data_IF_520578219101
#
_entry.id   IF_520578219101
#
_cell.length_a   1.000
_cell.length_b   1.000
_cell.length_c   1.000
_cell.angle_alpha   90.00
_cell.angle_beta   90.00
_cell.angle_gamma   90.00
#
_symmetry.space_group_name_H-M   'P 1'
#
loop_
_entity.id
_entity.type
_entity.pdbx_description
1 polymer ?
#
# COMPACT_ATOMS: atom_id res chain seq x y z
N UNK A 1 -22.52 2.89 -16.97
CA UNK A 1 -23.66 2.32 -16.90
C UNK A 1 -22.85 1.06 -16.20
N UNK A 2 -21.38 -0.06 -17.08
CA UNK A 2 -21.34 -1.15 -16.43
C UNK A 2 -20.60 -0.99 -14.83
N UNK A 3 -19.54 0.54 -14.77
CA UNK A 3 -18.90 1.22 -13.71
C UNK A 3 -20.05 0.61 -12.15
N UNK A 4 -21.28 1.22 -12.25
CA UNK A 4 -21.70 1.33 -11.42
C UNK A 4 -22.71 0.55 -10.98
N UNK A 5 -23.18 -0.80 -11.98
CA UNK A 5 -23.59 -1.85 -11.46
C UNK A 5 -22.43 -2.40 -10.90
N UNK A 6 -21.51 -2.62 -11.10
CA UNK A 6 -20.50 -3.83 -10.86
C UNK A 6 -19.81 -3.27 -9.06
N UNK A 7 -19.84 -1.88 -8.86
CA UNK A 7 -19.58 -1.24 -8.01
C UNK A 7 -20.65 -1.80 -7.04
N UNK A 8 -21.50 -1.77 -7.15
CA UNK A 8 -22.15 -2.50 -5.96
C UNK A 8 -22.74 -3.76 -5.60
N UNK A 9 -22.32 -4.74 -6.81
CA UNK A 9 -22.57 -6.17 -6.92
C UNK A 9 -20.93 -6.44 -5.74
N UNK A 10 -19.89 -5.65 -6.06
CA UNK A 10 -18.46 -5.53 -5.37
C UNK A 10 -18.61 -4.91 -3.78
N UNK A 11 -20.02 -4.09 -3.13
CA UNK A 11 -20.62 -4.02 -2.22
C UNK A 11 -20.65 -4.89 -1.73
N UNK A 12 -22.04 -5.79 -2.22
CA UNK A 12 -22.95 -6.72 -2.08
C UNK A 12 -21.90 -7.96 -1.55
N UNK A 13 -20.70 -8.52 -2.46
CA UNK A 13 -19.68 -9.20 -2.25
C UNK A 13 -19.02 -9.02 -0.79
N UNK A 14 -18.72 -7.73 -0.70
CA UNK A 14 -17.93 -7.26 0.45
C UNK A 14 -18.82 -6.99 2.06
N UNK A 15 -19.93 -6.61 2.16
CA UNK A 15 -20.74 -7.01 2.88
C UNK A 15 -21.19 -8.70 3.55
N UNK A 16 -20.87 -9.54 2.30
CA UNK A 16 -20.51 -10.88 2.79
C UNK A 16 -19.56 -11.30 3.36
N UNK A 17 -18.17 -10.99 3.41
CA UNK A 17 -17.22 -11.22 3.94
C UNK A 17 -17.04 -10.70 5.51
N UNK A 18 -17.08 -11.95 6.34
CA UNK A 18 -17.02 -11.65 7.53
C UNK A 18 -15.79 -10.69 8.61
N UNK A 19 -14.31 -10.96 7.85
CA UNK A 19 -13.94 -10.12 8.71
C UNK A 19 -13.37 -8.46 8.12
N UNK A 20 -13.21 -8.49 6.76
CA UNK A 20 -12.62 -7.27 6.52
C UNK A 20 -14.17 -6.14 5.67
N UNK A 21 -15.16 -7.50 5.34
CA UNK A 21 -15.96 -6.55 4.52
C UNK A 21 -16.78 -5.53 4.63
N UNK A 22 -16.69 -4.13 6.08
CA UNK A 22 -16.93 -3.53 6.22
C UNK A 22 -15.92 -2.19 5.48
N UNK A 23 -15.07 -2.73 6.05
CA UNK A 23 -13.54 -1.61 5.42
C UNK A 23 -13.24 -1.95 3.97
N UNK A 24 -13.90 -3.36 3.31
CA UNK A 24 -13.69 -3.18 2.25
C UNK A 24 -14.48 -2.60 1.24
N UNK A 25 -15.82 -2.51 2.06
CA UNK A 25 -17.15 -1.53 1.21
C UNK A 25 -17.04 -0.33 1.70
N UNK A 26 -16.08 0.37 2.50
CA UNK A 26 -15.80 1.91 2.87
C UNK A 26 -14.99 1.73 1.66
N UNK A 27 -13.91 0.92 1.31
CA UNK A 27 -12.70 1.64 0.04
C UNK A 27 -13.08 1.64 -1.17
N UNK A 28 -14.68 0.58 -1.16
CA UNK A 28 -15.58 1.34 -2.64
C UNK A 28 -16.20 2.48 -2.74
N UNK A 29 -16.79 2.44 -1.77
CA UNK A 29 -17.66 4.07 -1.56
C UNK A 29 -17.21 5.27 -1.39
N UNK A 30 -15.53 5.29 -1.17
CA UNK A 30 -15.09 6.32 -1.00
C UNK A 30 -14.42 6.85 -2.51
N UNK A 31 -14.85 6.05 -3.51
CA UNK A 31 -14.36 5.92 -4.77
C UNK A 31 -13.20 5.94 -5.25
N UNK A 32 -12.01 5.39 -4.24
CA UNK A 32 -10.74 5.76 -4.27
C UNK A 32 -10.23 4.31 -5.12
N UNK A 33 -10.72 3.32 -5.15
CA UNK A 33 -10.95 1.97 -6.19
C UNK A 33 -11.26 2.14 -7.64
N UNK A 34 -11.78 3.43 -8.21
CA UNK A 34 -12.45 3.40 -8.94
C UNK A 34 -11.77 2.99 -10.46
N UNK A 35 -10.68 3.69 -10.39
CA UNK A 35 -9.70 3.53 -11.33
C UNK A 35 -9.14 1.47 -11.86
N UNK A 36 -9.39 0.93 -10.91
CA UNK A 36 -9.11 -0.17 -10.15
C UNK A 36 -10.16 -1.06 -10.66
N UNK A 37 -11.42 -0.46 -10.46
CA UNK A 37 -12.66 -1.30 -10.81
C UNK A 37 -12.67 -1.52 -11.99
N UNK A 38 -12.48 -0.24 -12.65
CA UNK A 38 -12.81 -0.07 -14.20
C UNK A 38 -11.74 -1.11 -15.17
N UNK A 39 -11.15 -1.79 -14.26
CA UNK A 39 -10.03 -2.39 -15.09
C UNK A 39 -10.32 -4.04 -14.93
N UNK A 40 -11.40 -4.63 -14.30
CA UNK A 40 -12.05 -5.85 -13.86
C UNK A 40 -12.71 -6.35 -14.85
N UNK A 41 -11.89 -7.31 -15.85
CA UNK A 41 -12.21 -8.07 -17.00
C UNK A 41 -13.50 -9.32 -15.95
N UNK A 42 -14.47 -9.78 -16.75
CA UNK A 42 -15.25 -10.72 -16.20
C UNK A 42 -14.66 -12.81 -16.80
N UNK A 43 -13.17 -12.63 -16.83
CA UNK A 43 -12.46 -13.49 -17.17
C UNK A 43 -12.36 -14.24 -15.67
N UNK A 44 -12.73 -15.31 -15.36
CA UNK A 44 -12.63 -16.00 -14.00
C UNK A 44 -11.19 -16.93 -13.84
N UNK A 45 -11.25 -16.66 -12.71
CA UNK A 45 -9.89 -17.38 -11.76
C UNK A 45 -10.04 -18.92 -11.44
N UNK A 46 -9.24 -19.50 -11.97
CA UNK A 46 -9.33 -21.13 -12.04
C UNK A 46 -9.05 -21.50 -10.11
N UNK A 47 -9.65 -21.82 -9.51
CA UNK A 47 -9.79 -22.17 -8.15
C UNK A 47 -9.71 -23.68 -7.72
N UNK A 48 -9.04 -24.08 -6.65
CA UNK A 48 -8.63 -25.44 -6.53
C UNK A 48 -10.34 -25.83 -5.48
N UNK A 49 -10.97 -27.13 -6.69
CA UNK A 49 -11.97 -27.35 -5.90
C UNK A 49 -12.02 -27.63 -4.35
N UNK A 50 -13.05 -27.41 -3.46
CA UNK A 50 -12.72 -27.22 -2.74
C UNK A 50 -14.65 -27.40 -1.87
N UNK A 51 -14.59 -27.85 -0.30
CA UNK A 51 -15.87 -27.32 0.41
C UNK A 51 -16.26 -25.99 0.62
N UNK A 52 -15.10 -25.29 0.57
CA UNK A 52 -15.70 -23.62 0.46
C UNK A 52 -15.87 -23.25 -0.79
N UNK A 53 -15.31 -23.82 -2.12
CA UNK A 53 -15.08 -23.37 -3.50
C UNK A 53 -15.71 -24.07 -4.24
N UNK A 54 -16.90 -24.94 -4.38
CA UNK A 54 -17.40 -26.24 -5.37
C UNK A 54 -17.35 -25.67 -6.28
N UNK A 55 -17.23 -24.82 -7.11
CA UNK A 55 -17.26 -24.58 -8.77
C UNK A 55 -16.13 -24.62 -9.22
N UNK A 56 -15.22 -24.61 -8.45
CA UNK A 56 -13.73 -24.63 -9.01
C UNK A 56 -13.16 -22.86 -9.49
N UNK A 57 -13.45 -22.25 -9.58
CA UNK A 57 -13.22 -21.08 -9.79
C UNK A 57 -13.60 -20.44 -9.42
N UNK A 58 -13.17 -18.88 -8.96
CA UNK A 58 -13.90 -17.83 -8.50
C UNK A 58 -14.69 -16.74 -9.71
N UNK A 59 -15.45 -15.96 -9.80
CA UNK A 59 -15.84 -14.79 -10.90
C UNK A 59 -14.88 -13.61 -10.64
N UNK A 60 -14.42 -12.76 -11.22
CA UNK A 60 -13.58 -11.61 -11.01
C UNK A 60 -14.59 -10.82 -9.89
N UNK A 61 -15.10 -10.80 -9.67
CA UNK A 61 -15.67 -9.89 -8.16
C UNK A 61 -15.27 -9.99 -7.39
N UNK A 62 -15.54 -11.91 -7.20
CA UNK A 62 -15.39 -12.63 -6.06
C UNK A 62 -13.60 -12.65 -5.86
N UNK A 63 -12.84 -12.83 -6.88
CA UNK A 63 -11.28 -12.43 -7.14
C UNK A 63 -11.00 -11.17 -6.54
N UNK A 64 -11.66 -10.23 -7.02
CA UNK A 64 -10.58 -8.90 -6.47
C UNK A 64 -11.10 -8.65 -5.03
N UNK A 65 -12.42 -9.15 -4.47
CA UNK A 65 -13.05 -8.68 -3.56
C UNK A 65 -11.79 -9.91 -1.91
N UNK A 66 -12.05 -11.11 -2.64
CA UNK A 66 -10.77 -11.82 -1.84
C UNK A 66 -9.35 -11.22 -1.68
N UNK A 67 -8.95 -11.08 -2.97
CA UNK A 67 -7.22 -10.52 -3.16
C UNK A 67 -7.33 -8.88 -2.18
N UNK A 68 -8.63 -8.36 -1.92
CA UNK A 68 -8.04 -7.02 -1.06
C UNK A 68 -8.32 -7.46 0.09
N UNK A 69 -9.42 -8.68 0.59
CA UNK A 69 -9.43 -8.80 2.32
C UNK A 69 -7.89 -8.91 2.07
N UNK A 70 -7.03 -10.43 1.58
CA UNK A 70 -6.26 -10.98 1.88
C UNK A 70 -4.89 -9.55 1.86
N UNK A 71 -4.56 -8.66 0.83
CA UNK A 71 -4.34 -7.53 1.00
C UNK A 71 -4.31 -6.78 2.31
N UNK A 72 -5.41 -6.36 2.95
CA UNK A 72 -5.68 -5.52 4.35
C UNK A 72 -5.54 -6.56 5.16
N UNK A 73 -5.45 -7.87 5.60
CA UNK A 73 -4.99 -8.77 6.15
C UNK A 73 -3.40 -8.43 6.68
N UNK A 74 -2.38 -8.94 4.93
CA UNK A 74 -1.11 -8.50 5.05
C UNK A 74 -0.74 -7.40 5.25
N UNK A 75 -1.40 -6.21 5.17
CA UNK A 75 -0.69 -5.26 6.09
C UNK A 75 -1.11 -4.97 6.93
N UNK A 76 -2.08 -5.49 7.57
CA UNK A 76 -1.97 -5.25 9.58
C UNK A 76 -1.47 -6.03 9.87
N UNK A 77 -0.81 -7.21 9.41
CA UNK A 77 -0.39 -8.15 10.52
C UNK A 77 1.62 -7.55 10.15
N UNK A 78 2.26 -6.82 9.03
CA UNK A 78 3.15 -6.88 8.72
C UNK A 78 3.07 -4.93 9.58
N UNK A 79 2.57 -4.45 9.40
CA UNK A 79 2.58 -2.81 10.27
C UNK A 79 1.40 -3.31 11.22
N UNK A 80 1.64 -3.99 12.41
CA UNK A 80 0.57 -3.66 13.70
C UNK A 80 0.43 -2.58 14.25
N UNK A 81 1.63 -1.75 14.31
CA UNK A 81 1.82 -0.47 15.31
C UNK A 81 1.02 1.17 14.56
N UNK A 82 0.85 0.63 13.51
CA UNK A 82 0.03 1.54 12.07
C UNK A 82 -1.40 2.21 12.37
N UNK A 83 -1.16 3.35 12.92
CA UNK A 83 -2.13 4.16 13.38
C UNK A 83 -3.05 4.60 11.96
N UNK A 84 -4.74 4.10 12.08
CA UNK A 84 -5.19 4.88 10.80
C UNK A 84 -5.36 3.90 9.15
N UNK A 85 -4.99 2.14 9.76
CA UNK A 85 -4.38 1.42 8.24
C UNK A 85 -5.35 1.88 7.53
N UNK A 86 -6.32 2.27 7.53
CA UNK A 86 -7.32 2.32 6.38
C UNK A 86 -7.58 3.42 5.11
N UNK A 87 -6.55 4.46 6.11
CA UNK A 87 -5.99 5.71 4.86
C UNK A 87 -5.16 5.32 4.67
N UNK A 88 -3.76 4.10 5.05
CA UNK A 88 -2.51 4.42 4.33
C UNK A 88 -2.64 3.16 3.23
N UNK A 89 -3.91 2.47 3.07
CA UNK A 89 -3.92 1.30 2.22
C UNK A 89 -4.58 2.46 1.02
N UNK A 90 -5.51 3.21 1.39
CA UNK A 90 -5.81 3.68 0.15
C UNK A 90 -5.08 4.84 -0.49
N UNK A 91 -3.88 5.65 0.18
CA UNK A 91 -2.67 6.03 -0.51
C UNK A 91 -2.20 4.84 -0.92
N UNK A 92 -1.62 3.95 -0.46
CA UNK A 92 -1.41 3.12 -1.38
C UNK A 92 -1.87 2.49 -2.76
N UNK A 93 -3.58 2.49 -2.78
CA UNK A 93 -4.02 1.96 -3.99
C UNK A 93 -4.63 3.05 -4.42
N UNK A 94 -4.50 4.61 -4.37
CA UNK A 94 -4.52 5.58 -5.21
C UNK A 94 -3.51 6.10 -6.03
N UNK A 95 -2.70 5.41 -5.67
CA UNK A 95 -0.62 5.71 -6.21
C UNK A 95 -0.78 5.04 -7.42
N UNK A 96 -1.48 3.82 -7.59
CA UNK A 96 -0.84 2.80 -8.53
C UNK A 96 -2.03 2.20 -8.90
N UNK A 97 -1.83 1.13 -9.92
CA UNK A 97 -2.86 -0.43 -10.14
C UNK A 97 -2.24 -1.32 -9.10
N UNK A 98 -2.43 -1.73 -8.35
CA UNK A 98 -1.60 -3.03 -8.00
C UNK A 98 -2.33 -4.55 -8.92
N UNK A 99 -0.95 -5.26 -9.73
CA UNK A 99 -1.54 -6.31 -10.72
C UNK A 99 -2.22 -7.08 -9.54
N UNK A 100 -1.67 -7.40 -8.94
CA UNK A 100 -2.14 -8.84 -7.85
C UNK A 100 -3.73 -8.91 -7.42
N UNK A 101 -4.08 -7.31 -7.60
CA UNK A 101 -5.98 -7.40 -7.55
C UNK A 101 -6.54 -8.06 -8.50
N UNK A 102 -6.19 -7.98 -9.58
CA UNK A 102 -6.59 -8.24 -10.77
C UNK A 102 -5.83 -9.76 -11.67
N UNK A 103 -5.07 -9.39 -11.04
CA UNK A 103 -4.39 -11.11 -11.39
C UNK A 103 -5.61 -12.26 -11.63
N UNK A 104 -5.23 -13.42 -12.10
CA UNK A 104 -5.79 -14.40 -12.31
C UNK A 104 -4.85 -15.76 -11.76
N UNK A 105 -4.32 -15.64 -10.93
CA UNK A 105 -3.66 -16.34 -10.07
C UNK A 105 -4.55 -16.70 -8.65
N UNK A 106 -4.57 -18.14 -8.15
CA UNK A 106 -5.66 -18.36 -6.89
C UNK A 106 -4.88 -17.76 -5.68
N UNK A 107 -5.25 -17.32 -4.79
CA UNK A 107 -4.51 -16.51 -3.80
C UNK A 107 -4.49 -18.49 -2.61
N UNK A 108 -5.07 -19.04 -2.67
CA UNK A 108 -5.26 -20.27 -1.93
C UNK A 108 -4.48 -21.50 -2.68
N UNK A 109 -4.01 -21.13 -3.16
CA UNK A 109 -2.96 -21.61 -4.13
C UNK A 109 -1.53 -21.79 -3.20
N UNK A 110 -0.77 -22.21 -2.89
CA UNK A 110 0.35 -22.17 -1.91
C UNK A 110 1.25 -22.12 -2.66
N UNK A 111 1.73 -22.30 -3.50
CA UNK A 111 2.39 -21.92 -4.76
C UNK A 111 2.21 -20.70 -5.22
N UNK A 112 1.75 -19.78 -5.29
CA UNK A 112 1.15 -18.55 -5.56
C UNK A 112 1.61 -17.57 -4.57
N UNK A 113 2.06 -17.87 -3.12
CA UNK A 113 2.10 -17.51 -2.06
C UNK A 113 3.66 -16.36 -2.13
N UNK A 114 4.92 -17.41 -2.98
CA UNK A 114 6.04 -16.25 -3.41
C UNK A 114 5.94 -14.97 -4.73
N UNK A 115 4.47 -15.30 -5.39
CA UNK A 115 4.10 -13.90 -6.36
C UNK A 115 3.58 -13.12 -5.22
N UNK A 116 2.61 -13.26 -4.88
CA UNK A 116 1.50 -12.38 -4.02
C UNK A 116 2.33 -11.41 -3.13
N UNK A 117 3.21 -12.28 -2.01
CA UNK A 117 3.90 -11.49 -1.13
C UNK A 117 4.70 -10.65 -2.02
N UNK A 118 5.21 -10.98 -3.10
CA UNK A 118 6.38 -10.00 -3.24
C UNK A 118 5.13 -8.67 -3.81
N UNK A 119 4.29 -8.79 -4.57
CA UNK A 119 3.65 -7.69 -5.46
C UNK A 119 2.75 -6.99 -4.48
N UNK A 120 2.42 -7.79 -2.95
CA UNK A 120 2.28 -6.52 -1.92
C UNK A 120 3.07 -6.09 -1.25
N UNK A 121 4.17 -6.44 -1.18
CA UNK A 121 5.08 -5.72 -0.35
C UNK A 121 5.62 -4.76 -1.77
N UNK A 122 5.94 -5.03 -2.80
CA UNK A 122 5.86 -3.44 -3.59
C UNK A 122 4.67 -2.73 -3.72
N UNK A 123 4.09 -3.17 -4.05
CA UNK A 123 2.61 -1.92 -3.82
C UNK A 123 3.03 -0.94 -2.51
N UNK A 124 2.80 -1.76 -1.07
CA UNK A 124 3.34 -1.09 0.16
C UNK A 124 4.41 -0.05 0.00
N UNK A 125 5.98 -0.76 -0.55
CA UNK A 125 6.99 0.19 -0.26
C UNK A 125 7.13 1.16 -1.29
N UNK A 126 6.38 1.23 -2.42
CA UNK A 126 6.24 2.04 -3.90
C UNK A 126 6.28 3.40 -3.22
N UNK A 127 5.09 3.82 -2.29
CA UNK A 127 5.23 5.31 -2.14
C UNK A 127 6.72 6.12 -1.63
N UNK A 128 6.60 4.85 -0.10
CA UNK A 128 7.95 5.60 0.45
C UNK A 128 9.17 5.35 -0.78
N UNK A 129 9.69 4.41 -1.60
CA UNK A 129 10.75 4.62 -2.28
C UNK A 129 10.24 5.62 -3.26
N UNK A 130 9.31 6.27 -3.75
CA UNK A 130 9.43 7.45 -4.52
C UNK A 130 9.62 8.92 -3.84
N UNK A 131 9.46 9.01 -2.73
CA UNK A 131 9.13 9.91 -2.02
C UNK A 131 11.12 10.26 -1.07
N UNK A 132 11.31 8.93 -1.26
CA UNK A 132 12.75 8.98 -0.74
C UNK A 132 13.38 9.54 -2.02
N UNK A 133 13.49 8.89 -3.48
CA UNK A 133 14.22 9.86 -4.51
C UNK A 133 14.04 11.43 -4.82
N UNK A 134 12.36 11.56 -4.36
CA UNK A 134 11.93 12.90 -4.15
C UNK A 134 12.43 13.96 -3.13
N UNK A 135 12.76 13.37 -2.03
CA UNK A 135 13.10 14.11 -1.73
C UNK A 135 14.94 14.40 -1.16
N UNK A 136 15.44 13.58 -1.98
CA UNK A 136 17.20 13.37 -2.47
C UNK A 136 17.89 13.52 -1.23
N UNK A 137 17.34 13.12 0.03
CA UNK A 137 18.03 12.74 1.26
C UNK A 137 19.02 11.56 1.36
N UNK A 138 19.90 11.58 0.61
CA UNK A 138 20.18 9.80 -0.10
C UNK A 138 21.25 9.89 0.86
N UNK A 139 22.06 10.88 1.90
CA UNK A 139 22.83 10.76 2.72
C UNK A 139 22.65 9.93 4.34
N UNK A 140 21.19 10.36 4.44
CA UNK A 140 20.31 9.91 5.93
C UNK A 140 20.12 8.28 5.61
N UNK A 141 19.71 7.96 3.72
CA UNK A 141 19.20 6.90 3.51
C UNK A 141 19.91 5.49 3.68
N UNK A 142 20.73 5.84 2.52
CA UNK A 142 22.66 5.12 2.75
C UNK A 142 22.36 4.72 4.16
N UNK A 143 22.54 4.89 5.18
CA UNK A 143 22.71 4.62 6.86
C UNK A 143 22.11 3.16 6.94
N UNK A 144 20.77 3.20 6.17
CA UNK A 144 20.03 2.32 6.52
C UNK A 144 20.27 0.97 5.26
N UNK A 145 21.00 1.14 4.46
CA UNK A 145 20.98 0.71 3.01
C UNK A 145 20.25 0.90 1.83
N UNK A 146 19.84 1.90 1.80
CA UNK A 146 18.78 2.56 0.91
C UNK A 146 19.65 3.28 -0.12
N UNK A 147 19.26 2.95 -1.48
CA UNK A 147 20.01 3.61 -2.07
C UNK A 147 19.02 3.95 -3.06
N UNK A 148 18.31 4.98 -3.64
CA UNK A 148 17.31 5.21 -3.79
C UNK A 148 17.14 5.22 -5.49
N UNK A 149 18.41 5.51 -6.00
CA UNK A 149 18.46 5.10 -7.50
C UNK A 149 19.33 4.08 -8.49
N UNK A 150 19.32 3.10 -7.13
CA UNK A 150 20.19 1.68 -7.55
C UNK A 150 19.65 0.79 -6.88
N UNK A 151 18.74 0.45 -6.65
CA UNK A 151 17.70 -0.25 -6.31
C UNK A 151 16.52 -1.00 -7.20
N UNK A 152 16.26 -1.67 -7.24
CA UNK A 152 15.11 -2.76 -7.85
C UNK A 152 13.78 -2.88 -7.34
N UNK A 153 12.77 -2.44 -7.45
CA UNK A 153 11.73 -3.17 -6.58
C UNK A 153 11.19 -4.73 -7.52
N UNK A 154 11.33 -5.12 -8.22
CA UNK A 154 11.49 -6.28 -8.70
C UNK A 154 12.23 -7.29 -7.93
N UNK A 155 13.57 -6.90 -7.38
CA UNK A 155 14.77 -7.96 -6.58
C UNK A 155 14.15 -7.85 -5.21
N UNK A 156 14.37 -9.36 -4.77
CA UNK A 156 13.92 -9.50 -3.59
C UNK A 156 14.57 -8.83 -2.58
N UNK A 157 15.90 -9.01 -2.30
CA UNK A 157 17.15 -8.22 -1.71
C UNK A 157 16.41 -6.57 -1.17
N UNK A 158 16.60 -6.14 -2.39
CA UNK A 158 16.17 -4.52 -2.14
C UNK A 158 14.78 -4.35 -1.86
N UNK A 159 13.86 -5.36 -1.56
CA UNK A 159 12.42 -5.07 -1.50
C UNK A 159 12.19 -5.76 -0.36
N UNK A 160 12.82 -6.37 0.77
CA UNK A 160 12.84 -7.36 1.86
C UNK A 160 13.68 -5.99 2.71
N UNK A 161 14.75 -5.24 2.15
CA UNK A 161 15.51 -4.07 2.79
C UNK A 161 14.32 -2.61 3.03
N UNK A 162 13.61 -2.51 1.87
CA UNK A 162 12.92 -1.40 1.83
C UNK A 162 11.89 -1.78 3.08
N UNK A 163 10.95 -2.87 2.80
CA UNK A 163 10.04 -3.27 3.96
C UNK A 163 10.27 -3.26 5.33
N UNK A 164 11.80 -3.81 5.55
CA UNK A 164 12.23 -4.00 7.10
C UNK A 164 12.12 -2.78 7.55
N UNK A 165 13.10 -1.80 7.18
CA UNK A 165 13.06 -0.84 7.13
C UNK A 165 11.73 0.04 7.48
N UNK A 166 10.37 -0.50 6.59
CA UNK A 166 9.64 0.36 7.00
C UNK A 166 8.60 0.00 8.16
N UNK A 167 8.78 -1.55 8.15
CA UNK A 167 8.31 -1.94 9.49
C UNK A 167 9.33 -1.77 10.73
N UNK A 168 10.49 -1.44 10.54
CA UNK A 168 11.07 -0.63 11.47
C UNK A 168 10.76 0.17 12.50
N UNK A 169 10.51 1.58 11.14
CA UNK A 169 10.56 2.86 11.46
C UNK A 169 9.03 2.51 12.23
N UNK A 170 7.82 1.72 11.29
CA UNK A 170 6.93 1.68 12.15
C UNK A 170 6.47 1.30 13.30
N UNK A 171 7.37 0.40 14.38
CA UNK A 171 7.35 -0.11 15.47
C UNK A 171 7.79 1.17 16.39
N UNK A 172 8.67 1.89 16.02
CA UNK A 172 9.78 2.89 16.94
C UNK A 172 8.77 4.49 17.07
N UNK A 173 8.05 4.51 16.09
CA UNK A 173 7.31 5.53 16.05
C UNK A 173 5.48 5.31 16.17
N UNK A 174 5.37 4.23 16.73
CA UNK A 174 3.80 4.00 17.16
C UNK A 174 2.92 5.19 17.81
N UNK A 175 2.05 5.63 17.22
CA UNK A 175 0.82 6.86 17.15
C UNK A 175 1.36 8.26 16.25
N UNK A 176 2.86 7.95 15.85
CA UNK A 176 3.34 9.29 15.53
C UNK A 176 2.41 9.45 13.93
N UNK A 177 2.08 11.09 13.79
CA UNK A 177 0.83 11.44 12.39
C UNK A 177 1.88 11.15 11.20
N UNK A 178 3.48 11.13 11.35
CA UNK A 178 4.39 10.93 10.58
C UNK A 178 4.74 10.25 9.69
N UNK A 179 4.04 9.02 10.42
CA UNK A 179 3.85 7.54 9.61
C UNK A 179 3.06 7.53 8.40
N UNK A 180 2.40 8.96 8.26
CA UNK A 180 1.77 8.86 7.31
C UNK A 180 2.26 8.86 5.89
N UNK A 181 3.30 9.78 6.11
CA UNK A 181 4.57 10.48 4.85
C UNK A 181 5.01 8.62 4.44
N UNK A 182 4.92 7.19 5.41
CA UNK A 182 5.70 6.20 4.57
C UNK A 182 4.77 6.09 3.34
N UNK A 183 3.56 6.17 3.65
CA UNK A 183 2.73 5.44 2.73
C UNK A 183 1.83 6.40 1.63
N UNK A 184 2.32 7.44 2.34
CA UNK A 184 1.34 8.69 1.28
C UNK A 184 2.01 9.07 -0.11
N UNK A 185 1.65 9.65 -1.20
CA UNK A 185 2.42 9.85 -2.43
C UNK A 185 2.50 11.50 -2.85
N UNK A 186 3.72 11.71 -2.61
CA UNK A 186 4.09 12.67 -3.07
C UNK A 186 3.46 13.55 -4.39
N UNK A 187 2.75 13.06 -5.67
CA UNK A 187 2.56 13.53 -6.88
C UNK A 187 0.71 13.71 -6.52
N UNK A 188 0.52 12.99 -5.28
CA UNK A 188 -1.17 13.47 -5.17
C UNK A 188 -1.24 14.71 -4.14
N UNK A 189 0.13 14.59 -3.09
CA UNK A 189 -0.18 16.06 -2.22
C UNK A 189 0.34 17.10 -3.02
N UNK A 190 1.18 16.68 -4.33
CA UNK A 190 1.34 17.84 -5.17
C UNK A 190 0.25 18.68 -5.82
N UNK A 191 -1.07 17.93 -6.02
CA UNK A 191 -1.64 18.02 -6.88
C UNK A 191 -2.96 18.71 -5.99
N UNK A 192 -2.89 18.20 -4.52
CA UNK A 192 -3.36 18.98 -3.17
C UNK A 192 -3.17 20.50 -2.73
N UNK A 193 -1.80 20.37 -3.29
CA UNK A 193 -0.99 22.15 -2.60
C UNK A 193 -0.84 22.99 -3.43
N UNK A 194 -1.09 22.81 -4.95
CA UNK A 194 -1.50 23.14 -5.91
C UNK A 194 -2.54 24.22 -6.04
N UNK A 195 -3.67 23.31 -5.69
CA UNK A 195 -5.00 24.01 -5.28
C UNK A 195 -5.05 24.87 -4.10
N UNK A 196 -4.78 24.41 -3.16
CA UNK A 196 -4.43 25.14 -2.20
C UNK A 196 -3.46 26.67 -2.09
N UNK A 197 -2.56 26.69 -3.02
CA UNK A 197 -1.31 28.14 -2.68
C UNK A 197 -1.47 28.42 -4.03
N UNK A 198 -2.58 28.81 -5.31
CA UNK A 198 -2.52 28.70 -6.40
C UNK A 198 -1.83 29.76 -6.90
N UNK A 199 -1.27 31.23 -5.84
CA UNK A 199 -0.40 32.36 -6.18
C UNK A 199 1.10 31.85 -5.98
N UNK A 200 1.12 30.68 -5.92
CA UNK A 200 2.64 30.47 -5.68
C UNK A 200 2.82 29.69 -7.06
N UNK A 201 4.92 30.04 -7.03
CA UNK A 201 5.11 29.23 -8.51
C UNK A 201 5.50 27.66 -8.26
N UNK A 202 5.01 26.76 -9.45
CA UNK A 202 5.08 25.10 -9.39
C UNK A 202 6.82 25.11 -8.64
N UNK A 203 7.85 25.13 -8.69
CA UNK A 203 9.10 25.46 -7.85
C UNK A 203 8.75 25.69 -6.63
N UNK A 204 8.43 26.60 -6.28
CA UNK A 204 7.81 27.04 -4.96
C UNK A 204 6.86 25.71 -4.08
N UNK A 205 6.19 25.49 -4.79
CA UNK A 205 5.35 24.29 -4.46
C UNK A 205 6.27 23.01 -3.82
N UNK A 206 6.99 22.78 -4.86
CA UNK A 206 7.82 21.44 -5.13
C UNK A 206 8.78 21.37 -3.58
N UNK A 207 9.14 22.77 -3.68
CA UNK A 207 10.68 23.38 -2.39
C UNK A 207 9.20 22.93 -1.12
N UNK A 208 8.49 23.41 -1.20
CA UNK A 208 7.64 23.42 0.28
C UNK A 208 7.09 21.91 0.66
N UNK A 209 6.85 21.71 0.03
CA UNK A 209 6.96 20.05 -0.17
C UNK A 209 7.48 18.79 -0.02
N UNK A 210 8.60 19.13 -0.66
CA UNK A 210 9.85 19.01 -0.31
C UNK A 210 10.50 19.03 1.18
N UNK A 211 10.79 19.64 2.00
CA UNK A 211 10.92 20.35 2.91
C UNK A 211 10.12 19.84 3.83
N UNK A 212 8.70 19.49 4.05
CA UNK A 212 7.83 18.99 4.26
C UNK A 212 7.93 17.17 4.80
N UNK A 213 8.01 16.73 3.27
CA UNK A 213 8.12 15.34 3.87
C UNK A 213 9.58 15.10 4.48
N UNK A 214 10.87 15.83 4.48
CA UNK A 214 12.42 15.80 4.73
C UNK A 214 11.82 15.74 6.27
N UNK A 215 11.08 16.84 6.85
CA UNK A 215 11.09 17.03 8.61
C UNK A 215 10.25 15.91 8.91
N UNK A 216 9.02 15.31 8.10
CA UNK A 216 8.60 14.30 8.61
C UNK A 216 9.40 12.79 8.52
N UNK A 217 10.22 12.63 7.86
CA UNK A 217 11.28 11.40 7.97
C UNK A 217 12.13 11.78 9.12
N UNK A 218 12.48 12.65 9.14
CA UNK A 218 13.53 13.21 10.32
C UNK A 218 13.22 13.31 11.52
N UNK A 219 11.74 13.65 11.94
CA UNK A 219 10.99 12.78 12.98
C UNK A 219 11.09 11.02 13.29
N UNK A 220 10.78 10.35 12.17
CA UNK A 220 10.64 9.07 12.43
C UNK A 220 11.93 8.60 12.13
N UNK A 221 13.21 9.04 11.69
CA UNK A 221 14.45 8.58 11.68
C UNK A 221 15.28 9.13 13.34
N UNK A 222 14.67 9.73 13.90
CA UNK A 222 15.38 10.21 15.03
C UNK A 222 14.38 9.23 16.14
N UNK A 223 13.42 9.37 16.25
CA UNK A 223 12.66 8.20 16.64
C UNK A 223 13.04 6.68 16.50
N UNK A 224 13.78 6.30 15.36
CA UNK A 224 13.90 4.98 15.24
C UNK A 224 15.69 4.90 15.59
N UNK A 225 16.38 6.16 15.74
CA UNK A 225 17.69 6.11 16.52
C UNK A 225 17.18 6.09 17.65
N UNK A 226 16.61 6.41 18.44
CA UNK A 226 16.13 6.30 20.03
C UNK A 226 15.58 5.11 20.31
N UNK A 227 15.11 4.26 19.84
CA UNK A 227 14.45 3.35 20.06
C UNK A 227 15.07 1.87 19.28
N UNK A 228 15.56 1.92 18.18
CA UNK A 228 15.97 0.69 17.39
C UNK A 228 16.65 0.04 18.51
N UNK A 229 17.16 0.20 19.77
CA UNK A 229 17.38 -1.16 20.65
C UNK A 229 16.39 -1.93 21.04
N UNK A 230 15.06 -1.25 21.16
CA UNK A 230 14.34 -1.67 21.47
C UNK A 230 13.62 -3.02 20.69
N UNK A 231 14.17 -2.68 19.50
CA UNK A 231 13.25 -3.58 18.26
C UNK A 231 14.45 -4.99 18.53
N UNK A 232 15.16 -5.61 18.97
CA UNK A 232 16.15 -6.69 19.13
C UNK A 232 15.50 -7.23 20.36
N UNK A 233 14.15 -6.84 21.35
CA UNK A 233 13.35 -7.69 22.03
C UNK A 233 12.37 -8.07 21.38
N UNK A 234 12.17 -7.68 19.77
CA UNK A 234 10.60 -8.06 19.29
C UNK A 234 11.00 -9.02 18.62
N UNK A 235 12.62 -9.10 17.78
CA UNK A 235 12.71 -10.12 16.73
C UNK A 235 12.81 -11.20 17.60
#
# INVERSE_FOLDING_TARGET
>A
MKNKTRKEELKQLALKKVDNGGRIYQLINSNKLDKIIDLITDEKTPAIKTTLVEKGYLTANEQFIDMLSNFLYYFDMNFPSVGHKDLMIQFILESQIPEFLLCKKYWGDNNNIPYFTKEMDKAIVNNFYNNVIFTDDYKTFQKYKIFPRKMNLEDRKDLNTLIKFMKDIAWTNYNDYSLVYLFDEFGEKEKAFSKTYKNKGKIEIYRLLMDDYRMHFDILISHYEDKKELLKIID
#
